data_IF_652866636343
#
_entry.id   IF_652866636343
#
_cell.length_a   1.000
_cell.length_b   1.000
_cell.length_c   1.000
_cell.angle_alpha   90.00
_cell.angle_beta   90.00
_cell.angle_gamma   90.00
#
_symmetry.space_group_name_H-M   'P 1'
#
loop_
_entity.id
_entity.type
_entity.pdbx_description
1 polymer ?
#
# COMPACT_ATOMS: atom_id res chain seq x y z
N UNK A 1 -13.98 29.82 -0.09
CA UNK A 1 -13.40 28.73 -0.60
C UNK A 1 -13.32 27.60 0.55
N UNK A 2 -13.59 26.75 0.66
CA UNK A 2 -13.39 25.25 2.00
C UNK A 2 -12.31 24.77 0.83
N UNK A 3 -11.55 24.40 1.56
CA UNK A 3 -10.67 23.15 1.22
C UNK A 3 -10.56 21.79 2.09
N UNK A 4 -10.64 20.88 1.72
CA UNK A 4 -10.52 19.80 2.62
C UNK A 4 -9.13 19.54 2.82
N UNK A 5 -8.67 19.17 4.20
CA UNK A 5 -7.53 18.23 4.66
C UNK A 5 -7.83 17.33 4.03
N UNK A 6 -6.37 17.16 3.56
CA UNK A 6 -5.65 15.91 2.62
C UNK A 6 -4.69 15.15 3.47
N UNK A 7 -5.03 14.05 4.01
CA UNK A 7 -3.56 13.32 4.90
C UNK A 7 -2.94 12.35 3.80
N UNK A 8 -1.71 12.81 3.73
CA UNK A 8 -0.68 12.16 3.19
C UNK A 8 0.38 11.67 4.12
N UNK A 9 0.46 10.24 3.85
CA UNK A 9 1.81 9.52 4.27
C UNK A 9 2.48 8.78 3.41
N UNK A 10 3.84 9.46 3.25
CA UNK A 10 4.74 8.89 2.42
C UNK A 10 6.01 8.29 3.66
N UNK A 11 5.74 6.82 3.34
CA UNK A 11 6.94 5.87 3.37
C UNK A 11 8.33 5.42 2.38
N UNK A 12 7.90 5.79 1.35
CA UNK A 12 8.67 5.60 -0.01
C UNK A 12 10.34 5.49 0.40
N UNK A 13 11.38 5.09 -0.42
CA UNK A 13 12.79 5.54 -0.09
C UNK A 13 13.32 4.94 1.52
N UNK A 14 12.41 3.84 1.84
CA UNK A 14 13.12 3.44 3.11
C UNK A 14 13.89 1.88 2.76
N UNK A 15 14.69 1.25 3.74
CA UNK A 15 14.92 -0.42 4.04
C UNK A 15 13.52 -0.95 5.07
N UNK A 16 12.27 -0.59 4.86
CA UNK A 16 11.58 -1.08 5.05
C UNK A 16 11.35 -2.51 4.28
N UNK A 17 10.92 -4.16 5.09
CA UNK A 17 11.17 -5.56 4.78
C UNK A 17 9.88 -5.97 5.55
N UNK A 18 9.81 -7.22 4.50
CA UNK A 18 8.63 -8.43 5.23
C UNK A 18 7.29 -7.95 4.85
N UNK A 19 5.93 -7.97 5.15
CA UNK A 19 4.73 -7.93 4.51
C UNK A 19 4.34 -6.34 5.26
N UNK A 20 3.46 -6.27 4.58
CA UNK A 20 2.57 -5.03 5.19
C UNK A 20 1.60 -5.72 6.08
N UNK A 21 1.59 -4.89 7.59
CA UNK A 21 0.69 -5.61 8.24
C UNK A 21 -0.92 -4.91 8.21
N UNK A 22 -1.26 -5.52 8.79
CA UNK A 22 -3.17 -5.42 8.17
C UNK A 22 -3.35 -4.08 9.24
N UNK A 23 -2.23 -3.85 10.32
CA UNK A 23 -2.93 -3.05 11.04
C UNK A 23 -2.99 -1.65 10.70
N UNK A 24 -2.04 -1.51 9.02
CA UNK A 24 -1.89 0.01 8.88
C UNK A 24 -3.50 0.20 8.47
N UNK A 25 -4.44 -0.54 8.08
CA UNK A 25 -5.34 0.16 8.20
C UNK A 25 -6.17 0.69 9.53
N UNK A 26 -5.60 0.94 9.96
CA UNK A 26 -6.29 1.43 11.24
C UNK A 26 -5.54 3.43 10.98
N UNK A 27 -5.33 3.23 9.98
CA UNK A 27 -4.94 4.82 9.55
C UNK A 27 -6.25 5.54 8.70
N UNK A 28 -7.56 5.49 9.72
CA UNK A 28 -9.09 5.86 8.74
C UNK A 28 -8.66 6.84 7.96
N UNK A 29 -8.16 8.14 8.35
CA UNK A 29 -8.23 9.19 7.55
C UNK A 29 -6.79 9.79 6.74
N UNK A 30 -6.00 8.87 6.42
CA UNK A 30 -5.77 8.55 5.27
C UNK A 30 -6.00 8.41 4.07
N UNK A 31 -5.99 9.44 2.90
CA UNK A 31 -6.26 9.42 1.59
C UNK A 31 -5.02 9.12 0.41
N UNK A 32 -3.86 9.21 1.03
CA UNK A 32 -2.64 8.86 0.06
C UNK A 32 -1.56 7.92 1.07
N UNK A 33 -1.19 6.80 0.59
CA UNK A 33 -0.18 5.86 1.20
C UNK A 33 0.79 5.67 -0.11
N UNK A 34 2.05 5.93 0.02
CA UNK A 34 3.31 5.50 -0.58
C UNK A 34 3.95 4.68 -0.11
N UNK A 35 3.84 3.52 -0.11
CA UNK A 35 5.29 2.40 0.13
C UNK A 35 6.29 2.07 -0.59
N UNK A 36 6.03 2.71 -2.12
CA UNK A 36 7.05 2.46 -2.89
C UNK A 36 8.40 2.35 -2.33
N UNK A 37 9.79 1.97 -3.22
CA UNK A 37 11.39 1.85 -3.03
C UNK A 37 11.31 1.34 -1.79
N UNK A 38 10.71 0.33 -1.33
CA UNK A 38 11.34 -0.36 -0.02
C UNK A 38 11.40 -2.02 -0.45
N UNK A 39 12.02 -2.87 0.49
CA UNK A 39 11.71 -4.04 0.61
C UNK A 39 11.03 -4.89 0.85
N UNK A 40 9.54 -4.54 0.90
CA UNK A 40 8.16 -5.25 0.89
C UNK A 40 8.17 -5.96 0.33
N UNK A 41 7.75 -7.38 0.90
CA UNK A 41 7.26 -8.79 0.12
C UNK A 41 5.64 -8.97 0.84
N UNK A 42 5.17 -9.90 0.10
CA UNK A 42 3.92 -10.54 0.29
C UNK A 42 3.10 -9.99 -0.39
N UNK A 43 1.33 -10.05 -0.14
CA UNK A 43 -0.04 -9.32 -0.69
C UNK A 43 -0.24 -8.25 0.20
N UNK A 44 -1.30 -6.93 -0.59
CA UNK A 44 -1.64 -5.93 -0.09
C UNK A 44 -2.90 -6.35 0.82
N UNK A 45 -2.61 -5.94 2.35
CA UNK A 45 -3.72 -6.70 2.91
C UNK A 45 -5.21 -6.13 2.89
N UNK A 46 -6.09 -7.28 2.46
CA UNK A 46 -7.38 -7.13 2.32
C UNK A 46 -8.14 -5.81 3.03
N UNK A 47 -7.59 -5.73 4.48
CA UNK A 47 -8.18 -4.40 5.10
C UNK A 47 -7.59 -2.90 4.51
N UNK A 48 -7.05 -3.25 3.40
CA UNK A 48 -7.02 -1.60 3.10
C UNK A 48 -7.76 -1.34 2.12
N UNK A 49 -8.76 -2.11 1.75
CA UNK A 49 -10.11 -2.09 1.53
C UNK A 49 -11.16 -1.49 1.87
N UNK A 50 -11.19 -1.69 3.48
CA UNK A 50 -12.09 -0.81 3.87
C UNK A 50 -11.87 0.29 5.08
N UNK A 51 -10.52 0.86 3.96
CA UNK A 51 -10.31 2.15 4.20
C UNK A 51 -10.93 3.48 3.81
N UNK A 52 -11.88 4.19 4.21
CA UNK A 52 -13.04 4.61 3.51
C UNK A 52 -12.73 6.22 3.36
N UNK A 53 -11.39 6.19 3.41
CA UNK A 53 -10.46 7.93 2.57
C UNK A 53 -9.54 7.36 1.44
N UNK A 54 -9.19 6.29 1.43
CA UNK A 54 -7.82 5.85 0.88
C UNK A 54 -8.13 6.00 -0.14
N UNK A 55 -7.69 6.87 -1.00
CA UNK A 55 -7.86 7.26 -2.63
C UNK A 55 -6.40 7.06 -3.76
N UNK A 56 -5.66 6.79 -2.72
CA UNK A 56 -4.09 6.83 -3.57
C UNK A 56 -3.46 5.66 -2.86
N UNK A 57 -3.06 4.45 -3.47
CA UNK A 57 -2.10 3.71 -2.82
C UNK A 57 -1.17 3.28 -3.72
N UNK A 58 0.03 3.63 -3.44
CA UNK A 58 1.53 3.31 -4.06
C UNK A 58 2.06 2.22 -3.42
N UNK A 59 2.41 0.79 -4.31
CA UNK A 59 2.94 0.05 -3.63
C UNK A 59 3.83 -0.63 -4.48
N UNK A 60 5.18 -1.42 -4.83
CA UNK A 60 5.56 -2.13 -5.78
C UNK A 60 5.14 -3.28 -5.47
N UNK A 61 4.18 -3.12 -7.05
CA UNK A 61 3.65 -4.56 -6.91
C UNK A 61 4.43 -5.48 -8.02
N UNK A 62 5.42 -6.66 -7.31
CA UNK A 62 6.11 -7.73 -8.22
C UNK A 62 5.95 -8.71 -6.88
N UNK A 63 5.18 -9.68 -7.22
CA UNK A 63 5.07 -10.57 -8.16
C UNK A 63 3.88 -11.22 -8.38
N UNK A 64 2.81 -10.81 -9.49
CA UNK A 64 2.11 -11.52 -9.80
C UNK A 64 2.91 -13.40 -10.17
N UNK A 65 2.09 -14.34 -9.36
CA UNK A 65 2.88 -15.47 -9.35
C UNK A 65 1.65 -15.82 -10.47
N UNK A 66 1.41 -14.89 -11.76
CA UNK A 66 0.80 -15.67 -12.85
C UNK A 66 2.02 -15.98 -14.10
N UNK A 67 3.36 -15.76 -14.23
CA UNK A 67 3.82 -16.05 -15.21
C UNK A 67 5.39 -17.30 -15.10
N UNK A 68 4.73 -18.12 -14.19
CA UNK A 68 5.09 -19.36 -13.29
C UNK A 68 4.21 -19.99 -13.97
N UNK A 69 3.32 -19.95 -14.17
CA UNK A 69 2.30 -21.62 -14.58
C UNK A 69 2.11 -20.99 -16.26
N UNK A 70 2.75 -20.72 -17.33
CA UNK A 70 2.56 -21.11 -18.67
C UNK A 70 3.93 -21.54 -19.26
N UNK A 71 4.62 -22.21 -18.48
CA UNK A 71 5.57 -23.06 -19.24
C UNK A 71 5.26 -24.53 -18.61
N UNK A 72 4.22 -25.54 -19.42
CA UNK A 72 4.00 -26.78 -19.49
C UNK A 72 3.30 -26.71 -21.00
#
# INVERSE_FOLDING_TARGET
>A
MKFKAVHVLNFSNNAFSGEIPSTIASLEQIESLDLSNNSLVGEIPVQLASMSFLSYLKHLRLKVMMDYMVLH
#
